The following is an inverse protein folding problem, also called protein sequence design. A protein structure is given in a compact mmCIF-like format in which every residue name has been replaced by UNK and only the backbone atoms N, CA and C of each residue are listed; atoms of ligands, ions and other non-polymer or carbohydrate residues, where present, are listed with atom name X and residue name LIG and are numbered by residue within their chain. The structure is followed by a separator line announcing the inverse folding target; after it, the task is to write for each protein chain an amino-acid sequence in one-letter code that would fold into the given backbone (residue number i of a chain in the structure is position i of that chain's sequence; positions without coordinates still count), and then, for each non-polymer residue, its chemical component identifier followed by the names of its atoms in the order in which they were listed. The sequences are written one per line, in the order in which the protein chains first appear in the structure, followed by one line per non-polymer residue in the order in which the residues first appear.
data_IF_014072293279
#
_entry.id   IF_014072293279
#
_cell.length_a   1.000
_cell.length_b   1.000
_cell.length_c   1.000
_cell.angle_alpha   90.00
_cell.angle_beta   90.00
_cell.angle_gamma   90.00
#
_symmetry.space_group_name_H-M   'P 1'
#
loop_
_entity.id
_entity.type
_entity.pdbx_description
1 polymer ?
#
# COMPACT_ATOMS: atom_id res chain seq x y z
N UNK A 1 -4.69 -11.18 12.89
CA UNK A 1 -5.03 -12.37 12.94
C UNK A 1 -4.93 -12.89 14.55
N UNK A 2 -3.97 -12.94 14.89
CA UNK A 2 -4.44 -13.36 16.40
C UNK A 2 -5.88 -13.01 16.92
N UNK A 3 -5.93 -11.29 17.19
CA UNK A 3 -7.45 -11.12 17.62
C UNK A 3 -8.85 -12.16 17.05
N UNK A 4 -8.46 -12.37 15.56
CA UNK A 4 -9.01 -13.24 14.92
C UNK A 4 -9.15 -14.78 15.77
N UNK A 5 -7.98 -15.02 16.24
CA UNK A 5 -8.04 -16.56 16.22
C UNK A 5 -8.24 -16.95 18.18
N UNK A 6 -8.42 -15.42 18.86
CA UNK A 6 -8.94 -15.42 19.44
C UNK A 6 -10.68 -14.98 19.94
N UNK A 7 -11.24 -15.26 18.32
CA UNK A 7 -12.88 -14.46 18.06
C UNK A 7 -12.83 -13.67 18.49
N UNK A 8 -12.27 -12.13 18.84
CA UNK A 8 -11.95 -10.95 19.33
C UNK A 8 -12.54 -10.24 17.91
N UNK A 9 -12.45 -10.38 16.44
CA UNK A 9 -12.11 -10.16 15.34
C UNK A 9 -12.87 -11.03 14.83
N UNK A 10 -14.12 -10.80 13.67
CA UNK A 10 -14.37 -11.62 12.94
C UNK A 10 -14.19 -10.85 11.25
N UNK A 11 -13.43 -11.30 10.43
CA UNK A 11 -12.69 -10.51 9.20
C UNK A 11 -14.20 -10.03 8.32
N UNK A 12 -15.71 -10.96 8.30
CA UNK A 12 -16.58 -11.21 7.46
C UNK A 12 -17.64 -9.87 8.15
N UNK A 13 -17.46 -9.99 9.34
CA UNK A 13 -18.68 -8.98 10.21
C UNK A 13 -18.34 -7.40 9.86
N UNK A 14 -18.90 -6.87 9.85
CA UNK A 14 -18.99 -5.55 9.95
C UNK A 14 -18.62 -4.26 11.42
N UNK A 15 -17.58 -3.63 10.55
CA UNK A 15 -16.55 -2.89 11.59
C UNK A 15 -17.63 -2.10 12.60
N UNK A 16 -18.83 -1.77 11.94
CA UNK A 16 -19.28 -1.00 13.04
C UNK A 16 -20.49 -1.61 14.50
N UNK A 17 -20.39 -2.67 14.33
CA UNK A 17 -19.99 -3.98 15.92
C UNK A 17 -19.00 -3.38 16.84
N UNK A 18 -17.78 -3.12 15.99
CA UNK A 18 -17.04 -3.11 17.17
C UNK A 18 -16.32 -1.12 17.16
N UNK A 19 -17.38 -0.52 16.64
CA UNK A 19 -16.38 0.94 16.47
C UNK A 19 -18.61 1.38 15.88
N UNK A 20 -19.04 1.90 17.53
CA UNK A 20 -20.71 2.01 16.91
C UNK A 20 -20.49 3.38 16.57
N UNK A 21 -19.43 4.41 17.04
CA UNK A 21 -19.47 5.93 16.46
C UNK A 21 -18.73 5.77 15.03
N UNK A 22 -18.59 4.76 14.05
CA UNK A 22 -17.92 4.98 13.09
C UNK A 22 -18.60 5.12 11.89
N UNK A 23 -18.03 6.25 11.37
CA UNK A 23 -19.48 7.08 10.15
C UNK A 23 -18.60 7.74 8.72
N UNK A 24 -19.31 7.66 7.51
CA UNK A 24 -19.12 8.47 6.29
C UNK A 24 -20.02 8.69 6.12
N UNK A 25 -19.71 9.97 5.20
CA UNK A 25 -21.08 10.90 4.87
C UNK A 25 -22.17 10.11 3.68
N UNK A 26 -21.85 9.00 3.01
CA UNK A 26 -22.31 7.85 2.73
C UNK A 26 -23.02 6.92 3.38
N UNK A 27 -24.40 7.80 3.94
CA UNK A 27 -25.12 6.51 5.36
C UNK A 27 -25.26 5.34 4.49
N UNK A 28 -25.02 4.37 5.00
CA UNK A 28 -25.18 3.05 5.34
C UNK A 28 -24.08 2.15 3.87
N UNK A 29 -22.80 2.81 3.87
CA UNK A 29 -21.44 2.28 3.70
C UNK A 29 -20.97 1.88 5.02
N UNK A 30 -20.87 2.63 5.31
CA UNK A 30 -19.94 2.08 6.90
C UNK A 30 -20.67 0.73 7.59
N UNK A 31 -22.01 0.35 7.49
CA UNK A 31 -22.95 -0.85 7.91
C UNK A 31 -22.56 -1.69 7.20
N UNK A 32 -21.90 -1.87 6.13
CA UNK A 32 -21.14 -3.11 5.14
C UNK A 32 -19.57 -3.41 5.01
N UNK A 33 -18.84 -2.22 5.78
CA UNK A 33 -17.50 -2.26 5.61
C UNK A 33 -16.51 -3.16 6.78
N UNK A 34 -16.19 -4.59 6.04
CA UNK A 34 -15.20 -5.24 7.09
C UNK A 34 -14.36 -5.42 7.02
N UNK A 35 -13.58 -5.76 8.70
CA UNK A 35 -12.06 -6.17 8.59
C UNK A 35 -11.39 -6.21 7.35
N UNK A 36 -11.97 -7.81 6.53
CA UNK A 36 -11.47 -7.67 4.97
C UNK A 36 -11.63 -6.84 4.17
N UNK A 37 -12.28 -6.27 4.14
CA UNK A 37 -12.79 -5.11 2.97
C UNK A 37 -11.49 -3.75 3.59
N UNK A 38 -11.03 -3.87 4.26
CA UNK A 38 -10.11 -2.90 4.92
C UNK A 38 -8.50 -3.19 4.34
N UNK A 39 -8.47 -4.53 5.56
CA UNK A 39 -7.06 -5.19 5.20
C UNK A 39 -6.98 -5.24 3.44
N UNK A 40 -7.81 -5.24 2.72
CA UNK A 40 -7.62 -5.76 0.95
C UNK A 40 -7.64 -4.77 -0.15
N UNK A 41 -7.89 -3.56 0.96
CA UNK A 41 -7.68 -2.32 0.19
C UNK A 41 -9.34 -2.40 -0.67
N UNK A 42 -10.45 -2.81 -0.20
CA UNK A 42 -11.65 -2.73 -0.96
C UNK A 42 -12.69 -2.44 -0.24
N UNK A 43 -13.01 -1.52 0.82
CA UNK A 43 -13.46 -0.85 1.79
C UNK A 43 -14.30 0.26 0.83
N UNK A 44 -13.84 0.47 -0.44
CA UNK A 44 -14.11 1.59 -1.07
C UNK A 44 -14.15 3.03 -0.70
N UNK A 45 -13.69 3.60 0.62
CA UNK A 45 -13.36 4.90 1.36
C UNK A 45 -12.57 5.69 0.33
N UNK A 46 -12.39 6.58 0.72
CA UNK A 46 -11.24 7.08 0.26
C UNK A 46 -9.89 7.23 1.10
N UNK A 47 -8.80 6.81 0.08
CA UNK A 47 -7.64 6.24 0.43
C UNK A 47 -6.77 6.58 1.69
N UNK A 48 -6.09 8.46 1.26
CA UNK A 48 -5.67 8.83 1.73
C UNK A 48 -5.72 10.33 2.82
N UNK A 49 -6.05 10.20 3.87
CA UNK A 49 -6.40 11.34 4.52
C UNK A 49 -5.30 11.81 6.03
N UNK A 50 -4.08 12.80 5.46
CA UNK A 50 -3.17 13.13 6.30
C UNK A 50 -3.45 13.79 7.03
N UNK A 51 -4.28 14.04 7.89
CA UNK A 51 -3.88 15.16 8.83
C UNK A 51 -4.06 14.63 10.62
N UNK A 52 -3.05 15.80 10.73
CA UNK A 52 -2.80 15.56 12.21
C UNK A 52 -3.52 15.97 13.19
N UNK A 53 -3.79 14.99 14.31
CA UNK A 53 -4.05 15.03 15.14
C UNK A 53 -3.63 15.23 16.97
N UNK A 54 -1.99 15.19 16.88
CA UNK A 54 -1.30 15.20 17.68
C UNK A 54 -0.93 14.65 18.43
N UNK A 55 -0.57 14.18 19.33
CA UNK A 55 0.82 13.32 19.82
C UNK A 55 -0.33 12.25 21.15
N UNK A 56 -1.61 12.93 21.38
CA UNK A 56 -2.32 12.47 22.12
C UNK A 56 -2.86 10.62 22.15
N UNK A 57 -2.93 9.93 23.04
CA UNK A 57 -4.09 8.49 22.86
C UNK A 57 -5.00 8.16 22.63
N UNK A 58 -5.77 9.91 21.83
CA UNK A 58 -6.93 9.16 21.33
C UNK A 58 -6.68 10.01 20.18
N UNK A 59 -5.37 10.32 19.29
CA UNK A 59 -5.63 10.74 18.16
C UNK A 59 -5.86 9.79 16.81
N UNK A 60 -5.74 8.59 16.98
CA UNK A 60 -6.36 7.61 16.16
C UNK A 60 -7.63 7.82 16.43
N UNK A 61 -8.73 7.91 17.60
CA UNK A 61 -9.78 7.85 17.56
C UNK A 61 -10.72 8.96 16.79
N UNK A 62 -9.76 10.01 17.53
CA UNK A 62 -10.18 11.76 16.67
C UNK A 62 -9.74 11.46 15.32
N UNK A 63 -8.94 11.00 14.45
CA UNK A 63 -8.92 11.07 13.22
C UNK A 63 -9.94 10.12 12.39
N UNK A 64 -10.49 9.01 13.21
CA UNK A 64 -11.35 7.64 12.45
C UNK A 64 -13.03 8.77 12.77
N UNK A 65 -13.40 9.32 14.15
CA UNK A 65 -14.17 10.26 13.94
C UNK A 65 -14.60 11.39 12.62
N UNK A 66 -13.48 12.17 12.54
CA UNK A 66 -13.03 12.85 11.67
C UNK A 66 -13.61 12.67 10.22
N UNK A 67 -13.19 11.17 10.00
CA UNK A 67 -13.51 10.58 8.43
C UNK A 67 -15.56 10.46 7.87
N UNK A 68 -15.94 11.21 8.91
CA UNK A 68 -17.52 11.17 9.20
C UNK A 68 -17.78 11.83 8.34
N UNK A 69 -16.89 13.30 7.48
CA UNK A 69 -17.37 14.03 6.54
C UNK A 69 -16.65 13.65 5.04
N UNK A 70 -15.57 12.64 5.04
CA UNK A 70 -15.26 11.81 3.74
C UNK A 70 -16.06 11.07 3.13
N UNK A 71 -16.10 11.06 1.82
CA UNK A 71 -16.70 10.04 0.69
C UNK A 71 -16.74 8.83 0.72
N UNK A 72 -17.53 8.23 0.53
CA UNK A 72 -17.50 6.80 -0.44
C UNK A 72 -17.15 6.60 -1.29
N UNK A 73 -16.19 6.55 -1.96
CA UNK A 73 -15.83 6.30 -3.82
C UNK A 73 -15.77 5.49 -4.49
N UNK A 74 -16.87 4.52 -3.32
CA UNK A 74 -17.36 3.14 -4.45
C UNK A 74 -17.63 2.19 -2.98
N UNK A 75 -18.78 1.49 -3.55
CA UNK A 75 -19.10 0.45 -3.03
C UNK A 75 -18.49 -0.51 -2.34
N UNK A 76 -18.45 -0.71 -0.94
CA UNK A 76 -17.48 -1.76 -0.71
C UNK A 76 -17.18 -3.26 -1.20
N UNK A 77 -16.33 -3.94 -1.04
CA UNK A 77 -15.84 -5.53 -2.27
C UNK A 77 -16.34 -4.96 -3.56
N UNK A 78 -16.50 -3.96 -3.92
CA UNK A 78 -16.51 -3.54 -5.44
C UNK A 78 -15.18 -3.49 -5.90
N UNK A 79 -14.58 -2.82 -5.87
CA UNK A 79 -12.90 -2.95 -6.36
C UNK A 79 -11.69 -2.45 -6.11
N UNK A 80 -10.60 -2.95 -5.99
CA UNK A 80 -9.93 -2.88 -5.09
C UNK A 80 -9.25 -0.96 -5.36
N UNK A 81 -8.77 -0.16 -4.65
CA UNK A 81 -7.82 0.86 -4.39
C UNK A 81 -7.39 1.05 -3.54
N UNK A 82 -6.22 1.48 -3.60
CA UNK A 82 -5.14 1.82 -1.99
C UNK A 82 -5.73 2.51 -1.12
N UNK A 83 -5.30 2.08 -0.03
CA UNK A 83 -6.45 3.16 1.14
C UNK A 83 -6.04 2.68 2.25
N UNK A 84 -4.82 3.92 2.91
CA UNK A 84 -4.03 4.28 4.16
C UNK A 84 -5.09 4.35 5.59
N UNK A 85 -6.36 4.86 4.70
CA UNK A 85 -7.52 5.09 5.82
C UNK A 85 -7.89 3.97 6.19
N UNK A 86 -8.05 3.24 5.50
CA UNK A 86 -8.60 1.80 5.49
C UNK A 86 -7.81 1.21 7.16
N UNK A 87 -6.54 1.22 6.92
CA UNK A 87 -5.60 0.67 8.05
C UNK A 87 -5.39 1.62 9.56
N UNK A 88 -6.02 3.18 9.02
CA UNK A 88 -6.57 3.54 10.27
C UNK A 88 -7.71 3.26 11.15
N UNK A 89 -8.71 2.84 10.18
CA UNK A 89 -9.80 2.45 10.68
C UNK A 89 -9.72 0.86 11.87
N UNK A 90 -8.87 -0.32 10.52
CA UNK A 90 -8.53 -1.21 11.13
C UNK A 90 -7.60 -1.10 12.68
N UNK A 91 -6.36 -0.30 12.63
CA UNK A 91 -5.68 0.13 14.29
C UNK A 91 -6.72 0.92 14.86
N UNK A 92 -7.90 1.46 14.81
CA UNK A 92 -8.71 2.11 15.72
C UNK A 92 -9.74 0.78 16.35
N UNK A 93 -9.85 -0.45 15.21
CA UNK A 93 -10.55 -1.28 15.77
C UNK A 93 -9.53 -1.81 16.88
N UNK A 94 -8.54 -2.33 16.23
CA UNK A 94 -7.13 -3.04 17.71
C UNK A 94 -7.70 -2.32 18.86
N UNK A 95 -7.61 -1.42 18.82
CA UNK A 95 -7.60 0.35 19.92
C UNK A 95 -9.06 -0.53 20.72
N UNK A 96 -10.47 -0.17 19.96
CA UNK A 96 -11.41 -0.55 20.97
C UNK A 96 -11.64 -1.92 21.38
N UNK A 97 -11.08 -2.87 20.42
CA UNK A 97 -10.75 -4.27 21.08
C UNK A 97 -9.67 -4.60 22.19
N UNK A 98 -8.83 -4.18 22.55
CA UNK A 98 -7.62 -4.45 22.61
C UNK A 98 -7.93 -3.54 23.96
N UNK A 99 -8.59 -2.91 23.82
CA UNK A 99 -8.15 -1.41 25.04
C UNK A 99 -7.04 -0.96 25.49
N UNK A 100 -6.23 -0.78 24.57
CA UNK A 100 -4.25 -0.41 24.22
C UNK A 100 -4.52 0.74 23.73
N UNK A 101 -3.81 1.68 23.26
CA UNK A 101 -3.56 1.88 22.02
C UNK A 101 -2.65 1.43 20.92
N UNK A 102 -2.54 1.70 20.00
CA UNK A 102 -2.23 1.07 18.76
C UNK A 102 -1.11 0.68 18.51
N UNK A 103 0.06 1.06 19.05
CA UNK A 103 1.19 0.98 19.88
C UNK A 103 1.66 0.52 20.88
N UNK A 104 0.76 0.38 21.43
CA UNK A 104 0.93 -0.95 22.69
C UNK A 104 0.34 -2.42 22.21
N UNK A 105 -0.39 -2.54 21.39
CA UNK A 105 -0.84 -3.11 20.91
C UNK A 105 -0.11 -4.28 19.70
N UNK A 106 0.36 -3.44 19.01
CA UNK A 106 1.50 -4.20 18.01
C UNK A 106 2.79 -4.62 19.17
N UNK A 107 2.94 -4.33 20.00
CA UNK A 107 3.89 -3.98 21.06
C UNK A 107 3.59 -5.80 21.31
N UNK A 108 2.46 -5.60 22.07
CA UNK A 108 2.22 -6.82 22.42
C UNK A 108 1.45 -8.13 21.80
N UNK A 109 1.12 -7.79 20.98
CA UNK A 109 0.76 -8.95 20.21
C UNK A 109 1.24 -9.26 18.77
N UNK A 110 2.41 -8.34 18.12
CA UNK A 110 2.95 -9.10 17.44
C UNK A 110 4.50 -9.29 18.14
N UNK A 111 5.37 -8.24 18.43
CA UNK A 111 6.44 -7.66 18.68
C UNK A 111 7.50 -8.88 19.48
N UNK A 112 6.74 -8.71 20.87
CA UNK A 112 7.32 -9.49 21.77
C UNK A 112 6.97 -11.45 21.01
N UNK A 113 5.83 -11.59 21.03
CA UNK A 113 5.93 -13.20 20.48
C UNK A 113 6.96 -13.39 19.06
N UNK A 114 7.15 -12.54 18.40
CA UNK A 114 7.92 -12.69 17.47
C UNK A 114 9.56 -12.26 18.14
N UNK A 115 10.12 -12.55 19.09
CA UNK A 115 11.37 -11.44 19.72
C UNK A 115 12.08 -10.25 18.69
N UNK A 116 10.89 -9.46 18.52
CA UNK A 116 11.02 -8.48 17.89
C UNK A 116 11.42 -7.19 18.97
N UNK A 117 13.06 -6.65 19.25
CA UNK A 117 12.88 -5.89 20.24
C UNK A 117 13.35 -4.51 19.72
N UNK A 118 13.77 -3.91 18.59
CA UNK A 118 13.68 -2.62 17.49
C UNK A 118 12.20 -2.25 17.08
N UNK A 119 11.56 -2.33 17.82
CA UNK A 119 9.98 -1.66 16.97
C UNK A 119 9.97 -0.32 17.81
N UNK A 120 9.43 0.94 17.08
CA UNK A 120 9.36 1.91 18.30
C UNK A 120 8.53 2.83 16.88
N UNK A 121 7.61 3.43 17.60
CA UNK A 121 6.70 4.25 16.69
C UNK A 121 7.22 6.06 16.88
N UNK A 122 7.69 6.59 18.07
CA UNK A 122 7.72 7.67 18.24
C UNK A 122 9.76 8.03 18.04
N UNK A 123 9.63 9.40 17.30
CA UNK A 123 11.15 9.93 17.57
C UNK A 123 12.05 10.15 18.63
N UNK A 124 11.57 9.98 20.31
CA UNK A 124 11.98 10.28 20.98
C UNK A 124 12.38 8.85 21.62
N UNK A 125 12.42 8.09 20.90
CA UNK A 125 12.29 6.28 21.14
C UNK A 125 13.36 6.02 20.85
N UNK A 126 14.14 6.84 19.86
CA UNK A 126 14.89 6.70 19.19
C UNK A 126 16.40 7.42 18.88
N UNK A 127 15.95 8.77 19.77
CA UNK A 127 16.62 10.08 19.48
C UNK A 127 17.89 9.57 20.22
N UNK A 128 18.38 8.87 20.59
CA UNK A 128 19.48 8.41 21.52
C UNK A 128 20.44 7.37 20.59
N UNK A 129 19.89 6.80 19.36
CA UNK A 129 20.05 5.37 18.90
C UNK A 129 21.15 5.64 17.18
N UNK A 130 21.41 4.93 16.57
CA UNK A 130 21.86 5.57 14.92
C UNK A 130 20.49 5.03 14.27
N UNK A 131 19.98 6.65 13.89
CA UNK A 131 18.95 5.97 12.39
C UNK A 131 19.66 7.05 11.60
N UNK A 132 18.92 7.01 10.59
CA UNK A 132 18.81 7.73 9.49
C UNK A 132 17.38 8.83 9.20
N UNK A 133 17.52 9.98 8.80
CA UNK A 133 16.49 10.55 9.10
C UNK A 133 16.10 10.95 6.79
N UNK A 134 14.96 10.78 6.15
CA UNK A 134 14.57 11.29 5.05
C UNK A 134 15.08 12.46 4.81
N UNK A 135 15.45 11.87 3.23
CA UNK A 135 15.91 13.11 1.99
C UNK A 135 15.16 13.52 1.16
N UNK A 136 15.13 14.84 0.96
CA UNK A 136 14.15 15.37 -0.69
C UNK A 136 15.68 15.22 -1.65
N UNK A 137 15.62 15.10 -2.28
CA UNK A 137 16.30 14.98 -3.75
C UNK A 137 15.69 16.01 -4.47
N UNK A 138 16.24 17.48 -5.20
CA UNK A 138 15.39 18.10 -6.28
C UNK A 138 16.58 18.27 -6.97
N UNK A 139 16.36 18.65 -8.00
CA UNK A 139 17.26 19.36 -9.38
C UNK A 139 18.44 20.52 -8.56
N UNK A 140 17.82 21.10 -7.71
CA UNK A 140 18.99 22.16 -7.22
C UNK A 140 19.17 21.85 -5.71
N UNK A 141 19.15 20.55 -5.13
CA UNK A 141 19.66 20.29 -3.20
C UNK A 141 19.00 19.09 -3.12
N UNK A 142 20.03 18.49 -2.09
CA UNK A 142 19.63 17.79 -0.97
C UNK A 142 18.88 18.42 0.02
N UNK A 143 18.45 18.42 0.78
CA UNK A 143 17.61 18.69 2.50
C UNK A 143 16.84 17.34 2.63
N UNK A 144 16.80 17.75 4.14
CA UNK A 144 16.21 16.84 4.83
C UNK A 144 15.22 17.09 4.84
N UNK A 145 14.26 16.13 4.97
CA UNK A 145 12.61 15.82 4.53
C UNK A 145 11.96 16.19 6.39
N UNK A 146 11.04 17.56 6.30
CA UNK A 146 10.75 17.64 7.73
C UNK A 146 9.23 17.72 7.21
N UNK A 147 8.31 17.58 8.38
CA UNK A 147 8.81 16.78 9.71
C UNK A 147 9.60 15.38 9.19
N UNK A 148 10.17 15.12 10.24
CA UNK A 148 10.85 13.19 9.94
C UNK A 148 9.70 12.54 10.16
N UNK A 149 8.78 12.24 10.96
CA UNK A 149 8.16 11.42 11.33
C UNK A 149 6.67 11.37 10.67
N UNK A 150 5.59 10.70 10.53
CA UNK A 150 4.25 10.71 10.27
C UNK A 150 3.41 11.13 11.81
N UNK A 151 2.35 11.51 11.45
CA UNK A 151 1.60 11.88 12.99
C UNK A 151 1.08 10.41 13.42
N UNK A 152 1.10 10.66 15.16
CA UNK A 152 0.62 9.55 15.64
C UNK A 152 -0.84 8.79 15.13
N UNK A 153 -1.34 9.81 14.55
CA UNK A 153 -3.16 8.68 14.06
C UNK A 153 -2.80 8.45 13.00
N UNK A 154 -1.57 8.42 12.25
CA UNK A 154 -1.75 7.68 11.01
C UNK A 154 -0.43 6.21 11.30
N UNK A 155 0.13 5.91 12.04
CA UNK A 155 0.61 4.68 12.56
C UNK A 155 0.14 3.79 12.36
N UNK A 156 -0.90 3.25 12.13
CA UNK A 156 -1.70 1.51 11.50
C UNK A 156 -1.12 1.61 10.27
N UNK A 157 -0.66 2.61 9.52
CA UNK A 157 -0.46 2.36 7.89
C UNK A 157 0.89 2.71 7.14
N UNK A 158 1.64 3.57 8.38
CA UNK A 158 3.07 3.60 8.33
C UNK A 158 4.10 3.95 9.64
N UNK A 159 3.55 4.25 10.31
CA UNK A 159 4.19 4.52 11.72
C UNK A 159 5.41 3.54 12.54
N UNK A 160 5.38 2.37 11.58
CA UNK A 160 6.84 2.00 12.48
C UNK A 160 7.96 1.79 12.03
N UNK A 161 8.63 2.40 13.29
CA UNK A 161 10.57 2.22 13.26
C UNK A 161 11.07 1.56 13.35
N UNK A 162 11.39 0.88 12.40
CA UNK A 162 12.71 -0.55 12.63
C UNK A 162 14.04 -0.36 11.98
N UNK A 163 14.86 -1.27 11.77
CA UNK A 163 15.67 -1.49 11.22
C UNK A 163 15.58 -2.89 10.12
N UNK A 164 16.59 -2.92 9.32
CA UNK A 164 16.69 -3.75 8.14
C UNK A 164 17.01 -5.64 8.87
N UNK A 165 17.25 -5.80 10.52
CA UNK A 165 17.34 -6.96 10.89
C UNK A 165 16.38 -7.48 11.61
N UNK A 166 15.74 -5.86 11.84
CA UNK A 166 14.42 -6.76 12.50
C UNK A 166 13.49 -7.15 11.73
N UNK A 167 13.19 -5.98 10.45
CA UNK A 167 12.54 -6.42 8.95
C UNK A 167 12.92 -8.37 8.60
N UNK A 168 14.23 -8.55 8.69
CA UNK A 168 14.52 -9.59 8.27
C UNK A 168 13.93 -10.59 9.52
N UNK A 169 14.03 -10.69 10.68
CA UNK A 169 13.56 -11.57 11.76
C UNK A 169 12.17 -11.77 11.40
N UNK A 170 11.39 -10.75 11.11
CA UNK A 170 9.83 -10.18 11.12
C UNK A 170 9.52 -11.53 9.80
N UNK A 171 10.01 -11.52 8.71
CA UNK A 171 9.52 -12.24 7.94
C UNK A 171 10.08 -13.80 7.63
N UNK A 172 10.88 -13.93 8.46
CA UNK A 172 11.41 -15.37 9.08
C UNK A 172 10.39 -16.01 9.57
N UNK A 173 8.65 -15.50 10.45
CA UNK A 173 7.86 -15.73 10.71
C UNK A 173 6.79 -16.81 9.08
N UNK A 174 7.02 -16.14 8.26
CA UNK A 174 6.59 -16.46 6.80
C UNK A 174 7.15 -17.75 6.16
N UNK A 175 8.44 -17.85 6.66
CA UNK A 175 8.80 -19.57 6.09
C UNK A 175 8.33 -20.66 6.34
N UNK A 176 8.16 -21.98 5.15
CA UNK A 176 7.59 -22.62 5.67
C UNK A 176 8.40 -23.78 6.27
N UNK A 177 9.27 -23.60 6.69
CA UNK A 177 10.62 -24.88 7.73
C UNK A 177 10.14 -24.19 9.40
N UNK A 178 9.47 -22.76 9.50
CA UNK A 178 8.85 -22.58 10.95
C UNK A 178 7.55 -22.88 10.98
N UNK A 179 6.71 -23.42 10.47
CA UNK A 179 5.58 -24.17 10.14
C UNK A 179 5.12 -23.92 12.03
N UNK A 180 6.20 -24.69 12.68
CA UNK A 180 6.33 -25.65 14.15
C UNK A 180 6.19 -23.93 15.03
N UNK A 181 6.85 -23.25 14.60
CA UNK A 181 6.91 -22.14 15.63
C UNK A 181 5.75 -21.17 14.99
N UNK A 182 5.29 -21.16 14.33
CA UNK A 182 3.98 -20.20 14.39
C UNK A 182 2.69 -20.75 15.23
N UNK A 183 2.84 -21.76 15.24
CA UNK A 183 1.47 -22.75 16.19
C UNK A 183 1.38 -21.96 17.90
N UNK A 184 1.82 -21.18 18.28
CA UNK A 184 2.15 -20.61 19.05
C UNK A 184 1.33 -19.15 19.23
N UNK A 185 1.46 -18.55 17.68
CA UNK A 185 1.35 -17.50 17.49
C UNK A 185 -0.32 -17.05 16.61
N UNK A 186 -0.48 -17.68 15.89
CA UNK A 186 -1.90 -18.06 15.29
C UNK A 186 -1.98 -19.34 14.59
N UNK A 187 -3.21 -19.58 14.43
CA UNK A 187 -3.40 -21.34 13.91
C UNK A 187 -3.13 -20.69 12.69
N UNK A 188 -3.13 -22.32 11.70
CA UNK A 188 -2.44 -22.46 10.11
C UNK A 188 -3.61 -21.73 9.28
N UNK A 189 -5.13 -21.99 9.51
CA UNK A 189 -6.46 -21.11 8.88
C UNK A 189 -5.62 -19.43 8.92
N UNK A 190 -5.61 -19.12 10.06
CA UNK A 190 -5.29 -17.30 10.33
C UNK A 190 -3.94 -17.31 9.01
N UNK A 191 -3.10 -17.99 9.35
CA UNK A 191 -1.93 -18.37 8.75
C UNK A 191 -2.28 -18.23 6.89
N UNK A 192 -2.73 -19.00 6.87
CA UNK A 192 -3.80 -19.88 5.04
C UNK A 192 -4.52 -18.15 4.69
N UNK A 193 -5.10 -17.94 5.55
CA UNK A 193 -5.76 -16.14 5.32
C UNK A 193 -5.05 -15.18 4.81
N UNK A 194 -3.96 -14.91 5.79
CA UNK A 194 -3.31 -13.79 5.69
C UNK A 194 -2.50 -13.76 4.76
N UNK A 195 -1.53 -15.23 4.19
CA UNK A 195 -0.95 -14.66 3.03
C UNK A 195 -1.69 -15.29 1.70
N UNK A 196 -2.75 -15.95 1.10
CA UNK A 196 -3.27 -16.11 0.16
C UNK A 196 -4.38 -14.89 -0.53
N UNK A 197 -3.78 -14.50 -1.91
CA UNK A 197 -4.11 -13.50 -2.58
C UNK A 197 -5.54 -13.72 -2.86
N UNK A 198 -6.71 -12.66 -2.61
CA UNK A 198 -8.26 -12.99 -2.61
C UNK A 198 -8.62 -12.11 -4.09
N UNK A 199 -8.00 -10.43 -3.58
CA UNK A 199 -8.40 -9.52 -4.64
C UNK A 199 -7.77 -9.88 -5.91
N UNK A 200 -7.65 -9.38 -7.18
CA UNK A 200 -7.22 -9.02 -8.06
C UNK A 200 -6.46 -7.96 -7.67
N UNK A 201 -5.13 -7.44 -8.02
CA UNK A 201 -4.43 -6.32 -7.82
C UNK A 201 -3.86 -5.65 -9.32
N UNK A 202 -3.24 -6.69 -10.22
CA UNK A 202 -3.03 -6.19 -11.28
C UNK A 202 -3.30 -7.78 -12.11
N UNK A 203 -3.03 -7.75 -13.07
CA UNK A 203 -2.88 -9.27 -14.07
C UNK A 203 -2.13 -10.48 -13.41
N UNK A 204 -1.13 -9.94 -13.13
CA UNK A 204 -0.32 -11.02 -12.53
C UNK A 204 -0.13 -10.97 -10.77
N UNK A 205 -0.90 -10.02 -9.69
CA UNK A 205 -0.53 -9.83 -8.40
C UNK A 205 -2.34 -9.83 -8.10
N UNK A 206 -1.64 -10.15 -6.40
CA UNK A 206 -3.30 -9.99 -5.74
C UNK A 206 -3.06 -9.36 -4.42
N UNK A 207 -4.02 -9.34 -3.84
CA UNK A 207 -3.69 -8.61 -2.43
C UNK A 207 -4.86 -9.99 -1.73
N UNK A 208 -3.83 -9.80 -0.23
CA UNK A 208 -3.90 -10.97 0.39
C UNK A 208 -4.45 -10.01 1.74
N UNK A 209 -4.50 -10.45 3.15
CA UNK A 209 -4.62 -9.07 4.34
C UNK A 209 -3.58 -8.56 4.57
N UNK A 210 -3.19 -7.59 3.81
CA UNK A 210 -2.45 -6.85 4.22
C UNK A 210 -0.96 -6.84 3.02
N UNK A 211 -0.86 -8.22 1.75
CA UNK A 211 0.41 -8.22 1.78
C UNK A 211 -0.44 -8.37 0.20
N UNK A 212 0.57 -8.20 -0.85
CA UNK A 212 0.28 -8.08 -2.17
C UNK A 212 1.43 -9.41 -2.34
N UNK A 213 0.58 -10.62 -3.07
CA UNK A 213 1.27 -11.77 -3.65
C UNK A 213 1.06 -11.78 -4.82
N UNK A 214 1.88 -12.29 -5.51
CA UNK A 214 2.46 -12.38 -6.77
C UNK A 214 3.03 -14.02 -7.11
N UNK A 215 3.01 -14.53 -8.56
CA UNK A 215 3.50 -15.79 -8.15
C UNK A 215 4.74 -15.49 -9.38
N UNK A 216 5.84 -15.75 -9.19
CA UNK A 216 6.86 -15.48 -10.37
C UNK A 216 7.62 -17.24 -10.68
N UNK A 217 7.63 -17.53 -12.22
CA UNK A 217 7.94 -18.59 -12.46
C UNK A 217 7.67 -19.99 -11.75
N UNK A 218 6.43 -19.82 -10.95
CA UNK A 218 5.96 -21.22 -10.09
C UNK A 218 6.29 -20.82 -8.99
N UNK A 219 7.10 -19.50 -8.03
CA UNK A 219 7.72 -19.61 -6.87
C UNK A 219 6.41 -18.36 -6.43
N UNK A 220 6.11 -18.94 -5.00
CA UNK A 220 5.08 -17.61 -4.30
C UNK A 220 5.29 -16.65 -3.85
N UNK A 221 5.36 -15.55 -3.95
CA UNK A 221 6.12 -14.50 -3.11
C UNK A 221 4.74 -13.81 -2.33
N UNK A 222 4.92 -12.94 -1.55
CA UNK A 222 4.65 -12.00 -0.29
C UNK A 222 5.59 -10.86 -0.46
N UNK A 223 4.81 -9.29 -0.58
CA UNK A 223 5.48 -8.50 -0.44
C UNK A 223 5.05 -7.13 -0.33
N UNK A 224 5.54 -6.01 0.45
CA UNK A 224 4.94 -4.75 0.61
C UNK A 224 5.99 -4.08 0.35
N UNK A 225 6.14 -2.67 -0.34
CA UNK A 225 6.53 -1.44 -0.24
C UNK A 225 6.26 -0.27 0.70
N UNK A 226 6.84 0.58 1.18
CA UNK A 226 6.70 1.71 2.28
C UNK A 226 7.46 2.69 1.58
N UNK A 227 6.75 3.98 1.56
CA UNK A 227 7.10 5.36 1.49
C UNK A 227 6.15 6.24 2.33
N UNK A 228 7.08 7.03 3.50
CA UNK A 228 7.11 7.98 3.79
C UNK A 228 7.96 9.15 3.78
N UNK A 229 7.97 9.97 4.58
CA UNK A 229 8.48 11.46 4.12
C UNK A 229 10.42 11.34 3.88
N UNK A 230 10.81 10.80 2.72
CA UNK A 230 11.86 11.01 1.78
C UNK A 230 12.63 9.37 2.38
N UNK A 231 11.54 8.62 2.65
CA UNK A 231 12.20 7.06 3.27
C UNK A 231 11.40 5.99 2.06
N UNK A 232 11.98 5.01 1.51
CA UNK A 232 11.40 4.30 0.76
C UNK A 232 11.95 3.12 1.18
N UNK A 233 10.98 1.53 1.34
CA UNK A 233 11.15 0.45 1.64
C UNK A 233 10.70 -0.38 0.88
N UNK A 234 11.40 -2.06 0.87
CA UNK A 234 10.40 -2.85 0.08
C UNK A 234 11.24 -4.36 1.34
N UNK A 235 9.79 -4.81 1.23
CA UNK A 235 9.94 -6.37 1.98
C UNK A 235 9.23 -7.51 0.99
N UNK A 236 10.12 -8.48 0.36
CA UNK A 236 9.85 -8.91 -0.09
C UNK A 236 10.41 -10.42 0.56
N UNK A 237 9.28 -11.44 0.67
CA UNK A 237 9.51 -12.70 1.19
C UNK A 237 8.61 -14.11 0.13
N UNK A 238 9.68 -15.07 0.32
CA UNK A 238 9.48 -16.51 -0.91
C UNK A 238 9.40 -17.41 0.19
N UNK A 239 7.82 -17.96 1.02
CA UNK A 239 8.00 -18.34 1.82
C UNK A 239 8.20 -19.81 1.76
N UNK A 240 8.05 -20.60 0.70
CA UNK A 240 8.46 -22.08 0.43
C UNK A 240 9.72 -22.15 -0.01
N UNK A 241 10.42 -20.95 -0.30
CA UNK A 241 11.75 -21.40 -0.19
C UNK A 241 12.15 -20.71 0.61
N UNK A 242 12.14 -20.28 1.84
CA UNK A 242 12.57 -20.00 3.19
C UNK A 242 13.74 -18.38 3.23
N UNK A 243 13.36 -17.71 2.20
CA UNK A 243 13.96 -16.74 1.08
C UNK A 243 13.68 -15.21 1.43
N UNK A 244 13.92 -14.49 2.40
CA UNK A 244 13.74 -13.00 2.23
C UNK A 244 14.88 -11.94 1.91
N UNK A 245 14.36 -10.89 1.55
CA UNK A 245 14.47 -10.06 1.07
C UNK A 245 14.25 -8.57 1.29
N UNK A 246 14.84 -7.27 1.93
CA UNK A 246 14.57 -6.38 2.12
C UNK A 246 15.26 -5.26 2.15
N UNK A 247 15.30 -4.03 1.64
CA UNK A 247 15.89 -2.74 1.17
C UNK A 247 15.17 -1.40 2.08
N UNK A 248 16.31 -0.38 2.78
CA UNK A 248 15.62 1.05 3.62
C UNK A 248 16.39 1.70 2.96
N UNK A 249 15.62 2.65 2.21
CA UNK A 249 16.54 3.79 1.75
C UNK A 249 16.06 5.47 2.51
N UNK A 250 16.71 6.13 2.36
CA UNK A 250 16.01 7.73 2.98
C UNK A 250 16.27 8.24 2.34
N UNK A 251 15.69 8.28 0.73
CA UNK A 251 15.50 9.42 -0.26
C UNK A 251 14.29 9.68 -0.86
N UNK A 252 13.77 10.45 -1.40
CA UNK A 252 12.52 10.40 -2.06
C UNK A 252 13.00 9.46 -3.16
N UNK A 253 13.82 9.58 -3.65
CA UNK A 253 14.30 8.81 -5.19
C UNK A 253 14.79 6.97 -4.48
N UNK A 254 14.41 7.03 -3.45
CA UNK A 254 14.11 5.22 -2.89
C UNK A 254 13.52 4.28 -3.56
N UNK A 255 12.80 4.86 -4.44
CA UNK A 255 11.48 3.81 -5.65
C UNK A 255 12.50 3.26 -6.60
N UNK A 256 13.54 4.38 -7.30
CA UNK A 256 14.52 3.57 -7.83
C UNK A 256 15.31 2.67 -7.38
N UNK A 257 15.98 2.81 -6.32
CA UNK A 257 16.59 1.76 -5.60
C UNK A 257 16.22 0.36 -5.37
N UNK A 258 14.88 0.69 -5.17
CA UNK A 258 14.43 -0.51 -4.39
C UNK A 258 13.32 -1.13 -5.91
N UNK A 259 13.32 -0.74 -6.96
CA UNK A 259 13.07 -1.34 -8.23
C UNK A 259 14.31 -1.99 -8.75
N UNK A 260 15.18 -1.55 -9.11
CA UNK A 260 16.44 -2.28 -9.13
C UNK A 260 16.91 -3.65 -7.93
N UNK A 261 16.80 -3.37 -6.75
CA UNK A 261 17.22 -4.29 -5.83
C UNK A 261 15.78 -5.41 -5.91
N UNK A 262 14.84 -5.19 -6.50
CA UNK A 262 13.72 -6.30 -6.38
C UNK A 262 14.01 -7.05 -8.12
N UNK A 263 14.67 -6.11 -8.64
CA UNK A 263 15.23 -7.39 -9.90
C UNK A 263 16.00 -7.73 -10.04
N UNK A 264 17.27 -7.42 -9.24
CA UNK A 264 18.17 -7.99 -9.07
C UNK A 264 18.05 -9.54 -7.94
N UNK A 265 17.27 -9.09 -7.30
CA UNK A 265 16.98 -10.62 -5.86
C UNK A 265 16.12 -11.31 -7.18
N UNK A 266 15.16 -11.15 -8.30
CA UNK A 266 14.32 -12.02 -8.89
C UNK A 266 15.17 -12.66 -9.80
N UNK A 267 15.78 -11.88 -10.60
CA UNK A 267 16.38 -12.25 -11.83
C UNK A 267 17.93 -12.34 -11.55
N UNK A 268 18.99 -12.55 -10.89
CA UNK A 268 19.98 -12.35 -10.85
C UNK A 268 20.11 -13.47 -9.69
N UNK A 269 19.70 -13.04 -8.61
CA UNK A 269 19.75 -14.06 -7.40
C UNK A 269 19.12 -15.63 -7.18
N UNK A 270 17.92 -15.11 -7.68
CA UNK A 270 16.68 -16.52 -7.78
C UNK A 270 16.89 -17.00 -9.14
N UNK A 271 17.13 -16.31 -10.28
CA UNK A 271 16.98 -17.14 -11.75
C UNK A 271 15.51 -17.02 -12.28
N UNK A 272 14.61 -16.52 -11.46
CA UNK A 272 13.18 -16.20 -11.46
C UNK A 272 13.09 -15.08 -13.25
N UNK A 273 11.83 -15.94 -13.42
CA UNK A 273 11.48 -15.29 -14.99
C UNK A 273 10.19 -14.32 -14.62
N UNK A 274 10.03 -12.84 -14.12
CA UNK A 274 9.20 -12.69 -14.47
C UNK A 274 8.51 -12.42 -15.84
N UNK A 275 6.94 -12.14 -15.88
CA UNK A 275 6.07 -12.14 -16.90
C UNK A 275 6.36 -10.77 -17.59
N UNK A 276 6.83 -10.90 -18.91
CA UNK A 276 7.07 -9.51 -19.86
C UNK A 276 6.01 -9.41 -20.59
N UNK A 277 5.34 -8.30 -20.39
CA UNK A 277 4.15 -7.93 -21.45
C UNK A 277 4.65 -6.60 -22.63
N UNK A 278 4.44 -7.26 -23.92
CA UNK A 278 4.51 -7.24 -25.41
C UNK A 278 3.42 -5.53 -25.37
N UNK A 279 4.28 -4.90 -26.02
CA UNK A 279 3.70 -3.95 -26.62
C UNK A 279 2.76 -4.09 -27.88
N UNK A 280 1.27 -3.72 -28.02
CA UNK A 280 0.81 -3.88 -29.35
C UNK A 280 1.63 -3.08 -30.51
N UNK A 281 1.26 -4.11 -31.53
CA UNK A 281 1.94 -3.17 -33.28
C UNK A 281 0.83 -1.90 -32.63
N UNK A 282 -0.65 -1.62 -32.75
CA UNK A 282 -1.00 -0.70 -32.87
C UNK A 282 -0.88 0.32 -31.29
N UNK A 283 0.25 0.32 -30.65
CA UNK A 283 -0.05 0.57 -29.86
C UNK A 283 -0.44 2.02 -29.16
N UNK A 284 -0.35 2.82 -30.41
CA UNK A 284 -0.39 4.46 -30.27
C UNK A 284 -1.74 5.02 -30.82
N UNK A 285 -2.32 4.17 -31.41
CA UNK A 285 -4.23 4.28 -31.79
C UNK A 285 -4.59 3.97 -31.09
N UNK A 286 -4.16 2.99 -29.46
CA UNK A 286 -5.00 2.65 -28.41
C UNK A 286 -4.47 3.94 -27.28
N UNK A 287 -3.21 4.26 -27.57
CA UNK A 287 -3.10 5.61 -26.42
C UNK A 287 -3.92 6.79 -26.72
N UNK A 288 -3.90 7.27 -28.33
CA UNK A 288 -4.98 7.98 -28.64
C UNK A 288 -6.32 8.18 -27.86
N UNK A 289 -6.91 6.73 -28.13
CA UNK A 289 -8.05 6.44 -27.51
C UNK A 289 -8.27 7.03 -25.79
N UNK A 290 -7.15 6.83 -25.13
CA UNK A 290 -7.11 6.90 -23.46
C UNK A 290 -6.38 8.64 -23.07
N UNK A 291 -6.14 9.21 -24.30
CA UNK A 291 -5.00 10.58 -24.26
C UNK A 291 -6.15 11.20 -23.23
N UNK A 292 -5.76 11.61 -22.49
CA UNK A 292 -6.66 12.88 -21.39
C UNK A 292 -5.93 12.77 -19.92
N UNK A 293 -7.06 13.81 -19.25
CA UNK A 293 -6.56 13.63 -17.79
C UNK A 293 -7.71 13.41 -16.79
N UNK A 294 -6.64 12.01 -16.43
CA UNK A 294 -7.50 11.33 -15.34
C UNK A 294 -7.45 11.71 -13.47
N UNK A 295 -8.26 11.79 -12.56
CA UNK A 295 -8.42 12.50 -11.38
C UNK A 295 -8.59 11.42 -10.64
N UNK A 296 -7.27 11.47 -9.76
CA UNK A 296 -7.13 10.45 -8.80
C UNK A 296 -7.32 11.18 -7.07
N UNK A 297 -7.37 10.82 -6.03
CA UNK A 297 -7.68 11.20 -4.82
C UNK A 297 -6.19 12.36 -4.18
N UNK A 298 -5.18 11.85 -4.56
CA UNK A 298 -4.23 12.90 -4.40
C UNK A 298 -3.19 13.25 -5.59
N UNK A 299 -3.56 12.86 -7.27
CA UNK A 299 -2.85 13.50 -8.26
C UNK A 299 -3.77 13.31 -8.89
N UNK A 300 -3.82 13.87 -9.95
CA UNK A 300 -4.10 13.28 -11.71
C UNK A 300 -3.14 13.06 -12.11
N UNK A 301 -3.54 11.86 -13.12
CA UNK A 301 -2.72 11.29 -14.22
C UNK A 301 -2.77 11.92 -15.62
N UNK A 302 -1.96 12.29 -16.55
CA UNK A 302 -2.24 12.80 -17.76
C UNK A 302 -1.55 11.76 -18.40
N UNK A 303 -2.47 11.17 -19.78
CA UNK A 303 -2.00 10.08 -20.99
C UNK A 303 -2.04 11.41 -22.02
N UNK A 304 -0.56 11.09 -22.49
CA UNK A 304 -0.55 12.19 -23.17
C UNK A 304 0.72 11.82 -24.83
N UNK A 305 0.48 12.42 -25.91
CA UNK A 305 1.29 11.76 -27.19
C UNK A 305 2.37 12.95 -27.71
N UNK A 306 3.30 12.68 -27.52
CA UNK A 306 4.23 13.51 -27.98
C UNK A 306 5.31 12.90 -29.15
N UNK A 307 5.86 13.52 -30.29
CA UNK A 307 6.88 12.96 -31.58
C UNK A 307 6.89 11.60 -31.39
N UNK A 308 4.93 10.78 -31.41
CA UNK A 308 4.96 9.98 -32.10
C UNK A 308 5.50 8.48 -30.79
N UNK A 309 4.96 9.18 -29.47
CA UNK A 309 5.36 8.08 -28.73
C UNK A 309 3.99 8.63 -27.32
N UNK A 310 4.00 7.72 -26.58
CA UNK A 310 2.71 7.86 -25.56
C UNK A 310 3.38 7.81 -24.27
N UNK A 311 3.04 8.62 -23.46
CA UNK A 311 3.61 9.25 -22.24
C UNK A 311 2.34 9.25 -20.90
N UNK A 312 2.86 8.70 -20.05
CA UNK A 312 2.28 9.18 -18.19
C UNK A 312 2.92 10.00 -17.59
N UNK A 313 2.19 11.06 -16.87
CA UNK A 313 2.34 12.27 -15.86
C UNK A 313 1.83 12.33 -14.65
N UNK A 314 2.18 11.95 -13.71
CA UNK A 314 1.62 12.27 -12.33
C UNK A 314 2.07 13.99 -12.02
N UNK A 315 0.56 14.44 -11.75
CA UNK A 315 0.68 15.76 -11.33
C UNK A 315 -0.12 15.89 -9.86
N UNK A 316 0.81 15.97 -8.88
CA UNK A 316 0.30 15.62 -7.65
C UNK A 316 -0.82 17.20 -7.14
N UNK A 317 -1.79 17.04 -6.15
CA UNK A 317 -2.72 18.11 -6.11
C UNK A 317 -2.57 17.94 -4.27
N UNK A 318 -2.52 17.05 -3.79
CA UNK A 318 -2.31 16.91 -2.08
C UNK A 318 -0.81 17.00 -1.85
N UNK A 319 -0.59 17.88 -0.89
CA UNK A 319 0.81 17.80 0.09
C UNK A 319 0.85 16.41 0.78
N UNK A 320 2.44 16.41 1.20
CA UNK A 320 2.21 15.15 2.48
C UNK A 320 3.63 15.97 2.93
N UNK A 321 4.13 15.56 3.95
CA UNK A 321 2.98 14.48 4.95
C UNK A 321 1.75 14.65 5.64
N UNK A 322 1.21 16.10 5.18
CA UNK A 322 0.08 16.66 5.67
C UNK A 322 -0.56 17.35 4.65
N UNK A 323 -1.98 17.81 4.62
CA UNK A 323 -2.17 18.06 3.86
C UNK A 323 -2.46 19.87 3.61
N UNK A 324 -1.92 20.42 4.34
CA UNK A 324 -1.12 21.62 4.31
C UNK A 324 0.23 22.25 3.84
N UNK A 325 0.77 20.82 3.00
CA UNK A 325 2.50 20.72 2.72
C UNK A 325 1.91 21.24 1.41
N UNK A 326 2.60 21.61 0.93
CA UNK A 326 2.49 22.25 -0.60
C UNK A 326 2.84 20.90 -1.69
N UNK A 327 2.39 20.53 -2.84
CA UNK A 327 1.82 19.59 -3.37
C UNK A 327 3.19 19.25 -3.93
N UNK A 328 3.97 18.13 -4.21
CA UNK A 328 5.24 17.72 -5.55
C UNK A 328 5.05 18.08 -6.45
N UNK A 329 6.15 18.76 -7.47
CA UNK A 329 6.05 19.64 -8.87
C UNK A 329 5.36 18.04 -9.37
N UNK A 330 4.74 18.48 -10.78
CA UNK A 330 4.65 17.15 -11.91
C UNK A 330 5.66 16.44 -12.01
N UNK A 331 5.13 15.12 -11.83
CA UNK A 331 6.44 13.92 -12.30
C UNK A 331 7.20 14.40 -13.37
N UNK A 332 8.62 13.76 -13.90
CA UNK A 332 8.77 13.56 -15.52
C UNK A 332 8.17 12.28 -15.96
N UNK A 333 7.54 13.33 -17.46
CA UNK A 333 7.06 11.98 -17.99
C UNK A 333 7.32 10.43 -18.40
N UNK A 334 6.75 9.64 -18.31
CA UNK A 334 6.91 8.17 -18.43
C UNK A 334 6.71 7.61 -19.59
N UNK A 335 7.51 7.09 -20.49
CA UNK A 335 7.35 6.23 -21.72
C UNK A 335 6.22 4.83 -21.41
N UNK A 336 5.02 4.81 -21.83
CA UNK A 336 4.22 4.03 -21.70
C UNK A 336 3.69 3.55 -23.37
N UNK A 337 3.18 2.01 -22.91
CA UNK A 337 2.54 1.44 -24.52
C UNK A 337 1.38 1.08 -23.70
N UNK A 338 0.41 0.17 -24.69
CA UNK A 338 -0.77 0.00 -24.48
C UNK A 338 -0.47 -2.32 -25.09
N UNK A 339 -0.66 -3.01 -23.90
CA UNK A 339 -0.91 -4.32 -24.74
C UNK A 339 -2.09 -4.92 -25.71
N UNK A 340 -1.63 -5.34 -26.32
CA UNK A 340 -2.83 -6.32 -26.95
C UNK A 340 -3.98 -6.90 -26.16
N UNK A 341 -3.77 -7.11 -24.80
CA UNK A 341 -5.00 -7.09 -23.95
C UNK A 341 -5.57 -5.79 -23.22
N UNK A 342 -4.68 -5.14 -23.20
CA UNK A 342 -5.19 -3.39 -23.05
C UNK A 342 -4.88 -3.45 -21.71
N UNK A 343 -3.65 -3.86 -21.00
CA UNK A 343 -2.75 -3.49 -20.62
C UNK A 343 -1.73 -2.36 -20.54
N UNK A 344 -1.96 -1.33 -19.37
CA UNK A 344 -0.89 0.02 -19.64
C UNK A 344 0.33 -0.51 -19.14
N UNK A 345 1.46 -0.31 -19.93
CA UNK A 345 2.66 -0.92 -19.66
C UNK A 345 3.32 0.36 -19.16
N UNK A 346 4.53 0.31 -18.84
CA UNK A 346 5.67 1.66 -18.15
C UNK A 346 6.94 0.63 -19.05
N UNK A 347 7.27 1.28 -19.80
CA UNK A 347 8.39 0.68 -20.94
C UNK A 347 9.77 0.97 -20.31
N UNK A 348 10.28 1.40 -19.04
CA UNK A 348 10.56 1.19 -18.05
C UNK A 348 10.74 -0.34 -17.19
N UNK A 349 9.74 0.00 -16.80
CA UNK A 349 9.34 -1.55 -16.05
C UNK A 349 8.49 -3.28 -16.52
N UNK A 350 8.11 -3.40 -17.94
CA UNK A 350 7.75 -3.94 -18.76
C UNK A 350 6.74 -5.70 -17.83
N UNK A 351 7.13 -5.32 -16.43
CA UNK A 351 6.23 -6.43 -16.15
C UNK A 351 4.76 -6.83 -15.59
N UNK A 352 4.32 -7.55 -16.12
CA UNK A 352 2.86 -7.98 -15.51
C UNK A 352 2.30 -7.49 -14.76
N UNK A 353 3.13 -8.25 -13.50
CA UNK A 353 2.63 -7.73 -11.97
C UNK A 353 2.04 -5.90 -11.71
N UNK A 354 3.07 -5.14 -12.55
CA UNK A 354 3.00 -3.62 -12.65
C UNK A 354 2.39 -2.83 -13.58
N UNK A 355 1.76 -3.69 -14.64
CA UNK A 355 0.49 -3.00 -15.72
C UNK A 355 -0.38 -2.20 -15.02
N UNK A 356 -0.88 -1.55 -15.57
CA UNK A 356 -1.93 -0.92 -15.06
C UNK A 356 -3.19 -1.46 -16.16
N UNK A 357 -4.42 -1.07 -15.31
CA UNK A 357 -5.99 -1.71 -15.94
C UNK A 357 -6.74 -0.49 -16.23
N UNK A 358 -7.13 -0.81 -17.22
CA UNK A 358 -8.87 0.21 -17.74
C UNK A 358 -9.84 -0.55 -16.73
N UNK A 359 -10.56 0.74 -15.87
CA UNK A 359 -11.62 0.33 -15.24
C UNK A 359 -13.06 0.45 -16.24
N UNK A 360 -13.70 -0.67 -16.83
CA UNK A 360 -14.83 -0.32 -17.61
C UNK A 360 -16.48 -0.58 -17.15
N UNK A 361 -17.17 -0.08 -17.34
CA UNK A 361 -18.32 -0.06 -16.57
C UNK A 361 -19.27 -1.52 -17.63
N UNK A 362 -21.00 -1.71 -16.94
CA UNK A 362 -21.05 -2.84 -18.02
C UNK A 362 -21.73 -2.28 -19.58
N UNK A 363 -21.69 -1.39 -19.80
CA UNK A 363 -21.56 -1.14 -21.51
C UNK A 363 -20.18 -1.48 -21.80
N UNK A 364 -19.15 -1.56 -21.39
CA UNK A 364 -17.56 -1.80 -21.76
C UNK A 364 -17.24 -0.24 -22.39
N UNK A 365 -17.33 1.13 -21.80
CA UNK A 365 -17.02 2.03 -21.85
C UNK A 365 -15.99 2.41 -21.00
N UNK A 366 -14.92 3.01 -21.00
CA UNK A 366 -13.98 3.29 -19.97
C UNK A 366 -14.36 4.41 -19.26
N UNK A 367 -14.53 4.48 -17.85
CA UNK A 367 -14.73 5.29 -16.73
C UNK A 367 -13.22 5.87 -15.91
N UNK A 368 -12.44 4.97 -16.71
CA UNK A 368 -10.99 5.24 -15.68
C UNK A 368 -9.76 4.58 -15.49
N UNK A 369 -8.91 4.31 -14.70
CA UNK A 369 -7.64 3.53 -15.01
C UNK A 369 -7.26 2.93 -13.59
N UNK A 370 -6.90 1.92 -13.28
CA UNK A 370 -5.96 1.63 -12.02
C UNK A 370 -4.46 1.95 -12.50
N UNK A 371 -3.72 2.36 -11.85
CA UNK A 371 -2.53 2.82 -11.86
C UNK A 371 -1.63 2.83 -10.63
N UNK A 372 -0.89 1.93 -10.60
CA UNK A 372 -0.12 2.03 -8.78
C UNK A 372 -1.04 1.61 -8.13
N UNK A 373 -1.95 0.59 -7.93
CA UNK A 373 -3.18 0.18 -6.93
C UNK A 373 -4.15 0.85 -6.70
N UNK A 374 -4.04 2.29 -7.50
CA UNK A 374 -5.05 3.55 -7.46
C UNK A 374 -5.83 3.68 -8.47
N UNK A 375 -7.06 4.46 -8.15
CA UNK A 375 -8.28 4.45 -9.16
C UNK A 375 -8.02 5.89 -9.46
N UNK A 376 -7.99 6.17 -11.05
CA UNK A 376 -8.36 8.02 -11.51
C UNK A 376 -9.42 7.84 -12.01
N UNK A 377 -10.34 7.88 -12.06
CA UNK A 377 -10.96 8.74 -13.05
C UNK A 377 -10.91 9.61 -13.96
N UNK A 378 -11.92 9.23 -15.40
CA UNK A 378 -11.82 10.31 -16.36
C UNK A 378 -12.40 11.27 -16.11
N UNK A 379 -11.74 12.51 -16.75
CA UNK A 379 -12.25 14.24 -16.25
C UNK A 379 -12.88 14.49 -17.54
N UNK A 380 -14.30 13.97 -17.83
CA UNK A 380 -14.92 14.46 -18.80
C UNK A 380 -14.78 15.94 -19.33
N UNK A 381 -14.36 16.31 -19.97
CA UNK A 381 -13.88 17.80 -20.93
C UNK A 381 -15.29 18.63 -21.01
#
# INVERSE_FOLDING_TARGET
MRLVDAGRIDLERPIKELLEDFALSDKGAEEKITMKHLLTHTSGMKGDYFKDFGYGKDALEKLVRNMSSLPQINPPGRILSYCNSGFYVAGRVIEAVTGKTFEEAIIELVSKPLGLENIHFFPEDIITERFAVGHLITEDRISVALPWAVGRAIHPAGGIITNIKELLNYSAFYFSDRASDRNGIISDDSFTKLITGKIDASPASKVALGWFVEEIDGVATIQHGGGTNGQISLLMVFPEIDFSAAILTNSNEGSKATSLFSRMIVEDLLELNPVIIEPATNYLERAEKIAGLYRGEMSDLEIFIEQGKSFIREIPRVGFPDEDSEPAPPSTPQEISISDEGFIINLSEPYLASAGEFIVNESGRIEGLRIGLRIYNEILS
#
